data_IF_108587731845
#
_entry.id   IF_108587731845
#
_cell.length_a   1.000
_cell.length_b   1.000
_cell.length_c   1.000
_cell.angle_alpha   90.00
_cell.angle_beta   90.00
_cell.angle_gamma   90.00
#
_symmetry.space_group_name_H-M   'P 1'
#
loop_
_entity.id
_entity.type
_entity.pdbx_description
1 polymer ?
#
# COMPACT_ATOMS: atom_id res chain seq x y z
N UNK A 1 -3.33 5.12 11.67
CA UNK A 1 -3.08 4.07 10.87
C UNK A 1 -4.22 2.76 10.97
N UNK A 2 -5.46 2.31 9.92
CA UNK A 2 -6.64 1.72 9.94
C UNK A 2 -6.66 0.66 9.17
N UNK A 3 -5.48 -0.78 9.28
CA UNK A 3 -5.68 -1.65 9.51
C UNK A 3 -5.96 -2.41 10.38
N UNK A 4 -7.35 -3.14 10.03
CA UNK A 4 -7.78 -3.38 11.12
C UNK A 4 -7.13 -5.31 11.49
N UNK A 5 -7.50 -6.34 10.85
CA UNK A 5 -6.59 -7.64 10.62
C UNK A 5 -6.08 -8.45 9.31
N UNK A 6 -5.52 -9.08 9.54
CA UNK A 6 -5.30 -9.83 8.51
C UNK A 6 -6.49 -10.92 7.83
N UNK A 7 -7.28 -11.18 6.80
CA UNK A 7 -8.11 -12.10 6.81
C UNK A 7 -7.54 -13.36 5.72
N UNK A 8 -8.07 -14.92 5.90
CA UNK A 8 -7.80 -15.59 5.07
C UNK A 8 -8.36 -15.18 3.66
N UNK A 9 -7.88 -15.51 2.78
CA UNK A 9 -8.42 -15.38 1.48
C UNK A 9 -9.48 -16.20 1.12
N UNK A 10 -9.57 -17.51 1.77
CA UNK A 10 -10.29 -19.00 1.13
C UNK A 10 -11.61 -18.89 2.18
N UNK A 11 -10.84 -18.67 3.61
CA UNK A 11 -11.56 -19.48 4.38
C UNK A 11 -12.03 -18.37 5.52
N UNK A 12 -11.61 -17.13 5.22
CA UNK A 12 -12.58 -16.03 5.94
C UNK A 12 -11.83 -15.91 7.81
N UNK A 13 -10.80 -17.23 7.51
CA UNK A 13 -10.29 -16.83 9.08
C UNK A 13 -9.47 -15.20 9.17
N UNK A 14 -9.52 -15.10 10.46
CA UNK A 14 -9.79 -13.63 10.77
C UNK A 14 -7.65 -14.21 11.83
N UNK A 15 -6.69 -13.26 11.61
CA UNK A 15 -5.21 -13.04 12.21
C UNK A 15 -4.83 -11.65 12.42
N UNK A 16 -4.37 -12.01 13.67
CA UNK A 16 -3.61 -10.88 14.14
C UNK A 16 -2.75 -10.38 13.29
N UNK A 17 -2.53 -8.68 12.41
CA UNK A 17 -1.53 -8.41 12.15
C UNK A 17 -0.20 -7.92 12.71
N UNK A 18 -0.38 -8.10 13.93
CA UNK A 18 1.15 -7.83 14.95
C UNK A 18 1.86 -8.50 15.04
N UNK A 19 0.86 -10.09 14.77
CA UNK A 19 2.35 -11.27 14.54
C UNK A 19 2.82 -11.72 13.15
N UNK A 20 4.21 -11.91 12.88
CA UNK A 20 4.49 -12.13 11.37
C UNK A 20 3.83 -14.09 10.95
N UNK A 21 2.72 -13.57 10.08
CA UNK A 21 2.14 -14.60 9.56
C UNK A 21 2.25 -14.54 7.75
N UNK A 22 2.78 -15.59 7.27
CA UNK A 22 2.57 -15.83 5.97
C UNK A 22 1.43 -16.77 5.63
N UNK A 23 1.08 -17.43 5.89
CA UNK A 23 -0.10 -18.31 5.35
C UNK A 23 -1.02 -18.58 6.75
N UNK A 24 -2.48 -18.74 6.32
CA UNK A 24 -3.82 -18.97 7.00
C UNK A 24 -3.18 -20.27 7.83
N UNK A 25 -3.49 -20.51 9.00
CA UNK A 25 -3.01 -21.19 10.14
C UNK A 25 -4.48 -22.78 10.08
N UNK A 26 -5.17 -22.28 9.44
CA UNK A 26 -6.07 -23.26 8.89
C UNK A 26 -5.83 -24.02 7.88
N UNK A 27 -6.43 -23.15 7.16
CA UNK A 27 -6.09 -23.49 5.07
C UNK A 27 -5.00 -23.15 4.54
N UNK A 28 -4.11 -22.90 5.15
CA UNK A 28 -2.75 -22.47 3.96
C UNK A 28 -2.77 -21.48 2.79
N UNK A 29 -3.93 -21.39 2.54
CA UNK A 29 -3.98 -19.71 2.04
C UNK A 29 -3.04 -18.47 2.09
N UNK A 30 -2.93 -17.59 1.19
CA UNK A 30 -3.03 -16.49 1.54
C UNK A 30 -3.94 -15.49 2.55
N UNK A 31 -3.13 -14.75 2.81
CA UNK A 31 -3.94 -13.50 4.24
C UNK A 31 -3.78 -12.42 3.49
N UNK A 32 -5.11 -11.62 3.64
CA UNK A 32 -5.18 -10.04 2.86
C UNK A 32 -5.36 -9.62 3.86
N UNK A 33 -4.72 -8.14 3.78
CA UNK A 33 -4.60 -6.61 4.53
C UNK A 33 -6.18 -6.39 4.35
N UNK A 34 -6.98 -6.22 5.78
CA UNK A 34 -7.91 -5.68 6.05
C UNK A 34 -8.08 -4.28 6.74
N UNK A 35 -8.41 -3.23 5.63
CA UNK A 35 -8.22 -1.82 6.37
C UNK A 35 -9.49 -1.17 6.20
N UNK A 36 -9.44 -0.62 7.24
CA UNK A 36 -10.78 0.48 7.31
C UNK A 36 -10.74 1.93 6.33
N UNK A 37 -11.40 1.82 5.29
CA UNK A 37 -10.78 2.33 4.13
C UNK A 37 -12.11 3.49 3.98
N UNK A 38 -13.01 3.41 5.02
CA UNK A 38 -13.91 4.44 5.11
C UNK A 38 -13.22 5.90 6.25
N UNK A 39 -12.69 5.14 7.31
CA UNK A 39 -11.93 5.97 8.54
C UNK A 39 -10.34 6.67 7.54
N UNK A 40 -9.68 5.80 6.70
CA UNK A 40 -8.83 6.05 6.09
C UNK A 40 -8.84 7.18 5.27
N UNK A 41 -10.25 6.87 4.39
CA UNK A 41 -11.02 8.18 3.20
C UNK A 41 -11.44 9.39 3.90
N UNK A 42 -11.56 9.98 5.14
CA UNK A 42 -11.53 10.66 6.24
C UNK A 42 -10.25 11.81 6.60
N UNK A 43 -9.25 11.07 6.34
CA UNK A 43 -7.68 11.56 6.66
C UNK A 43 -6.97 11.82 5.31
N UNK A 44 -6.95 10.43 4.44
CA UNK A 44 -6.21 10.37 3.46
C UNK A 44 -6.46 11.51 1.53
N UNK A 45 -7.46 12.53 2.37
CA UNK A 45 -7.62 13.54 1.35
C UNK A 45 -6.57 13.80 0.00
N UNK A 46 -6.79 13.83 -0.91
CA UNK A 46 -6.11 14.50 -2.54
C UNK A 46 -5.25 15.75 -1.97
N UNK A 47 -6.32 16.97 -0.50
CA UNK A 47 -5.47 17.67 -0.62
C UNK A 47 -4.85 17.72 0.70
N UNK A 48 -4.67 16.66 1.24
CA UNK A 48 -3.84 16.12 2.57
C UNK A 48 -2.31 15.30 1.98
N UNK A 49 -2.77 14.98 0.98
CA UNK A 49 -1.71 14.10 -0.17
C UNK A 49 -0.62 15.36 -1.25
N UNK A 50 -0.95 16.01 -0.83
CA UNK A 50 -0.37 17.30 -1.79
C UNK A 50 0.87 17.66 -1.15
N UNK A 51 0.72 17.73 -0.10
CA UNK A 51 2.01 18.71 0.50
C UNK A 51 2.85 17.46 0.71
N UNK A 52 2.34 16.52 1.44
CA UNK A 52 3.51 14.75 1.61
C UNK A 52 4.78 14.87 0.31
N UNK A 53 6.16 14.28 1.08
CA UNK A 53 6.38 13.76 0.04
C UNK A 53 6.38 12.36 -0.51
N UNK A 54 6.62 12.42 -2.07
CA UNK A 54 6.22 11.92 -2.81
C UNK A 54 7.23 10.22 -2.63
N UNK A 55 6.75 9.79 -1.60
CA UNK A 55 7.21 8.15 -1.43
C UNK A 55 5.74 7.14 -0.58
N UNK A 56 6.61 6.05 -0.72
CA UNK A 56 5.04 5.23 -0.30
C UNK A 56 4.59 5.41 1.42
N UNK A 57 5.44 6.65 2.16
CA UNK A 57 5.01 6.74 2.89
C UNK A 57 3.99 8.06 3.46
N UNK A 58 3.90 8.65 2.50
CA UNK A 58 2.85 9.24 1.90
C UNK A 58 1.20 8.66 2.33
N UNK A 59 1.35 7.42 2.38
CA UNK A 59 0.03 6.90 2.94
C UNK A 59 0.01 5.65 3.90
N UNK A 60 0.86 6.55 4.97
CA UNK A 60 0.98 5.68 6.19
C UNK A 60 0.02 4.91 6.72
N UNK A 61 -1.37 5.71 6.67
CA UNK A 61 -2.34 5.21 7.15
C UNK A 61 -2.97 4.12 7.06
N UNK A 62 -2.54 3.19 5.47
CA UNK A 62 -2.92 2.16 5.18
C UNK A 62 -1.74 1.15 5.54
N UNK A 63 -0.49 1.27 5.59
CA UNK A 63 0.15 0.77 6.10
C UNK A 63 0.77 0.49 7.34
N UNK A 64 1.08 -1.45 7.31
CA UNK A 64 0.58 -1.52 8.90
C UNK A 64 2.48 -1.21 9.65
N UNK A 65 2.02 0.04 10.05
CA UNK A 65 3.42 0.23 10.98
C UNK A 65 2.25 1.32 11.99
N UNK A 66 2.77 0.43 13.43
CA UNK A 66 1.97 1.64 14.90
C UNK A 66 2.38 3.02 14.73
N UNK A 67 1.49 3.90 15.20
CA UNK A 67 1.66 4.96 15.23
C UNK A 67 2.58 5.58 16.24
N UNK A 68 3.09 6.05 16.56
CA UNK A 68 4.66 6.23 17.05
C UNK A 68 6.27 5.73 16.62
N UNK A 69 6.06 4.87 15.97
CA UNK A 69 6.93 4.03 14.62
C UNK A 69 7.30 4.80 13.65
N UNK A 70 8.66 5.04 13.49
CA UNK A 70 9.49 5.37 12.36
C UNK A 70 9.65 4.52 11.52
N UNK A 71 9.43 4.64 10.61
CA UNK A 71 9.48 3.75 9.32
C UNK A 71 11.04 3.98 8.91
N UNK A 72 12.12 2.50 8.74
CA UNK A 72 12.89 2.43 7.95
C UNK A 72 12.62 2.51 6.46
N UNK A 73 13.03 3.63 5.71
CA UNK A 73 12.98 4.12 4.26
C UNK A 73 14.08 3.78 3.64
N UNK A 74 14.59 3.39 2.44
CA UNK A 74 15.50 3.78 1.74
C UNK A 74 14.50 5.62 0.44
N UNK A 75 13.87 5.63 0.78
CA UNK A 75 13.13 6.91 -0.14
C UNK A 75 12.03 6.51 -1.19
N UNK A 76 12.03 4.83 -1.10
CA UNK A 76 10.89 4.45 -1.82
C UNK A 76 9.44 5.22 -2.32
N UNK A 77 9.02 4.70 -3.15
CA UNK A 77 7.93 5.05 -4.33
C UNK A 77 7.91 6.29 -5.01
N UNK A 78 6.76 7.04 -5.30
CA UNK A 78 6.70 7.86 -5.98
C UNK A 78 7.34 8.26 -7.10
N UNK A 79 7.90 6.89 -7.51
CA UNK A 79 8.45 6.82 -9.12
C UNK A 79 8.29 7.74 -10.55
N UNK A 80 8.70 7.88 -11.33
CA UNK A 80 8.53 8.42 -12.57
C UNK A 80 7.87 7.85 -12.87
N UNK A 81 6.60 8.24 -13.70
CA UNK A 81 5.58 7.97 -14.69
C UNK A 81 6.21 8.29 -16.35
N UNK A 82 6.73 7.90 -16.73
CA UNK A 82 7.88 8.10 -17.90
C UNK A 82 6.68 8.15 -19.41
N UNK A 83 6.62 9.30 -20.20
CA UNK A 83 6.16 9.19 -21.78
C UNK A 83 6.79 8.64 -22.23
N UNK A 84 6.63 7.42 -23.19
CA UNK A 84 7.16 6.58 -24.21
C UNK A 84 6.84 6.81 -25.73
N UNK A 85 6.99 8.24 -25.76
CA UNK A 85 6.44 8.82 -27.12
C UNK A 85 7.02 8.26 -28.44
N UNK A 86 8.32 7.73 -28.58
CA UNK A 86 8.98 7.04 -29.51
C UNK A 86 8.19 5.33 -29.91
N UNK A 87 7.89 5.02 -29.20
CA UNK A 87 6.95 3.76 -29.23
C UNK A 87 5.23 3.89 -29.14
N UNK A 88 4.62 4.81 -29.04
CA UNK A 88 3.71 5.33 -28.88
C UNK A 88 2.50 5.02 -29.79
N UNK A 89 3.02 5.29 -31.25
CA UNK A 89 2.60 4.65 -32.21
C UNK A 89 1.07 5.52 -32.21
N UNK A 90 -0.10 5.26 -32.58
CA UNK A 90 -1.31 5.91 -32.00
C UNK A 90 -1.68 5.95 -30.81
N UNK A 91 -0.93 5.53 -29.69
CA UNK A 91 -1.83 5.49 -28.11
C UNK A 91 -0.93 5.97 -27.17
N UNK A 92 -1.76 6.71 -26.18
CA UNK A 92 -0.95 7.47 -24.98
C UNK A 92 0.05 6.40 -24.25
N UNK A 93 0.97 6.12 -24.54
CA UNK A 93 2.15 5.03 -24.18
C UNK A 93 2.78 6.27 -23.04
N UNK A 94 2.21 4.95 -21.63
CA UNK A 94 3.33 5.53 -20.60
C UNK A 94 4.45 4.10 -19.94
N UNK A 95 5.56 4.32 -19.13
CA UNK A 95 5.79 3.53 -18.09
C UNK A 95 5.86 4.05 -17.12
N UNK A 96 5.82 3.23 -16.21
CA UNK A 96 5.90 3.18 -14.49
C UNK A 96 7.37 2.43 -14.29
N UNK A 97 8.21 3.17 -14.01
CA UNK A 97 9.45 3.03 -13.68
C UNK A 97 9.67 2.21 -12.14
N UNK A 98 9.45 1.44 -11.81
CA UNK A 98 9.58 0.92 -10.87
C UNK A 98 10.99 0.79 -9.74
N UNK A 99 12.29 1.01 -11.26
CA UNK A 99 13.48 0.16 -11.21
C UNK A 99 14.40 1.11 -10.32
N UNK A 100 13.49 2.30 -10.03
CA UNK A 100 14.56 3.92 -9.10
C UNK A 100 14.88 3.58 -8.22
#
# INVERSE_FOLDING_TARGET
MFLSHLECSSCGLRHDWLHLQNLCTACRKPLFTVVDLAKAGGVLTREALRTREKSLWRYRELLPLPAGEEPVSLGEGGTPLLRAKRFAGEVDLWIKDESL
#
